data_IF_487946192114
#
_entry.id   IF_487946192114
#
_cell.length_a   1.000
_cell.length_b   1.000
_cell.length_c   1.000
_cell.angle_alpha   90.00
_cell.angle_beta   90.00
_cell.angle_gamma   90.00
#
_symmetry.space_group_name_H-M   'P 1'
#
loop_
_entity.id
_entity.type
_entity.pdbx_description
1 polymer ?
#
# COMPACT_ATOMS: atom_id res chain seq x y z
N UNK A 1 2.69 14.84 -13.29
CA UNK A 1 1.98 14.16 -11.88
C UNK A 1 1.76 13.20 -12.29
N UNK A 2 2.07 11.41 -12.23
CA UNK A 2 1.42 10.78 -12.74
C UNK A 2 1.16 9.97 -11.54
N UNK A 3 -0.40 9.86 -11.58
CA UNK A 3 -1.33 9.09 -10.80
C UNK A 3 -1.18 7.66 -11.23
N UNK A 4 -0.88 6.67 -10.22
CA UNK A 4 -0.82 5.12 -10.63
C UNK A 4 -1.31 4.67 -9.42
N UNK A 5 -2.78 3.80 -9.64
CA UNK A 5 -3.01 2.91 -8.70
C UNK A 5 -2.02 1.51 -8.99
N UNK A 6 -1.66 0.73 -7.82
CA UNK A 6 -1.18 -0.62 -7.80
C UNK A 6 -2.15 -1.14 -6.96
N UNK A 7 -2.65 -2.72 -7.06
CA UNK A 7 -3.61 -3.69 -6.28
C UNK A 7 -2.29 -4.33 -5.65
N UNK A 8 -2.53 -4.74 -4.31
CA UNK A 8 -1.51 -5.50 -3.56
C UNK A 8 -2.23 -6.54 -2.72
N UNK A 9 -2.21 -7.57 -2.74
CA UNK A 9 -2.56 -8.56 -1.72
C UNK A 9 -2.01 -8.65 0.01
N UNK A 10 -2.66 -8.64 0.87
CA UNK A 10 -2.35 -9.08 1.89
C UNK A 10 -1.80 -10.13 2.70
N UNK A 11 -0.83 -10.90 2.66
CA UNK A 11 0.04 -11.59 3.15
C UNK A 11 -0.43 -12.64 4.27
N UNK A 12 -1.25 -11.30 5.51
CA UNK A 12 -1.97 -11.79 6.47
C UNK A 12 -3.51 -10.99 6.87
N UNK A 13 -4.00 -11.58 7.32
CA UNK A 13 -5.85 -11.26 7.70
C UNK A 13 -5.33 -9.65 8.33
N UNK A 14 -6.40 -8.59 7.60
CA UNK A 14 -6.28 -7.01 8.15
C UNK A 14 -6.53 -7.51 9.97
N UNK A 15 -5.81 -7.24 10.98
CA UNK A 15 -5.59 -7.24 11.96
C UNK A 15 -5.86 -5.65 12.37
N UNK A 16 -6.27 -5.27 13.53
CA UNK A 16 -6.44 -3.72 14.12
C UNK A 16 -4.95 -3.51 14.12
N UNK A 17 -4.21 -3.66 14.67
CA UNK A 17 -2.36 -3.02 14.47
C UNK A 17 -2.00 -2.85 13.24
N UNK A 18 -2.62 -3.81 12.37
CA UNK A 18 -2.17 -3.43 10.16
C UNK A 18 -3.30 -2.66 10.14
N UNK A 19 -4.87 -2.16 10.35
CA UNK A 19 -5.66 -1.24 10.08
C UNK A 19 -4.90 -0.08 10.33
N UNK A 20 -4.41 0.28 11.32
CA UNK A 20 -3.17 1.64 12.17
C UNK A 20 -2.81 1.94 10.65
N UNK A 21 -1.67 0.96 10.88
CA UNK A 21 -0.19 0.89 9.97
C UNK A 21 -0.79 1.61 8.37
N UNK A 22 -2.02 0.65 7.60
CA UNK A 22 -2.30 0.84 6.41
C UNK A 22 -3.23 2.59 6.66
N UNK A 23 -3.56 2.91 7.47
CA UNK A 23 -4.07 4.19 8.11
C UNK A 23 -2.72 5.31 8.21
N UNK A 24 -1.57 4.61 8.18
CA UNK A 24 0.13 5.75 8.78
C UNK A 24 0.18 5.63 7.22
N UNK A 25 0.22 4.62 6.22
CA UNK A 25 0.93 4.78 5.02
C UNK A 25 0.74 5.58 4.09
N UNK A 26 -0.20 6.42 3.93
CA UNK A 26 -0.58 7.59 3.39
C UNK A 26 0.09 8.60 3.73
N UNK A 27 1.45 8.86 5.07
CA UNK A 27 2.08 10.15 5.58
C UNK A 27 3.20 9.83 4.68
N UNK A 28 3.60 8.60 3.48
CA UNK A 28 4.92 7.87 3.35
C UNK A 28 4.99 9.08 1.58
N UNK A 29 5.80 9.92 1.76
CA UNK A 29 6.17 10.68 0.67
C UNK A 29 5.98 10.19 -0.91
N UNK A 30 5.05 11.02 -1.58
CA UNK A 30 4.90 9.88 -2.70
C UNK A 30 3.80 9.01 -3.18
N UNK A 31 3.40 8.52 -1.69
CA UNK A 31 1.90 7.77 -1.96
C UNK A 31 0.54 8.69 -1.78
N UNK A 32 -0.01 8.80 -2.42
CA UNK A 32 -1.43 9.37 -2.57
C UNK A 32 -2.58 8.74 -1.71
N UNK A 33 -2.87 7.83 -2.34
CA UNK A 33 -3.76 7.20 -0.89
C UNK A 33 -3.31 5.40 -0.66
N UNK A 34 -3.67 4.91 0.38
CA UNK A 34 -3.91 3.35 1.05
C UNK A 34 -5.04 3.23 1.22
N UNK A 35 -5.83 2.15 0.54
CA UNK A 35 -7.35 2.00 0.52
C UNK A 35 -7.30 0.34 0.77
N UNK A 36 -7.74 -0.61 2.14
CA UNK A 36 -8.09 -1.36 1.87
C UNK A 36 -8.96 -1.86 0.95
N UNK A 37 -9.20 -3.03 0.68
CA UNK A 37 -10.44 -3.93 -0.36
C UNK A 37 -11.69 -4.12 0.44
N UNK A 38 -12.78 -4.01 0.76
CA UNK A 38 -13.81 -4.89 1.46
C UNK A 38 -13.47 -6.06 1.77
N UNK A 39 -13.19 -6.86 0.88
CA UNK A 39 -12.34 -8.13 1.33
C UNK A 39 -11.47 -8.64 2.73
N UNK A 40 -11.10 -7.21 2.57
CA UNK A 40 -9.73 -7.32 3.93
C UNK A 40 -8.60 -7.90 3.58
N UNK A 41 -8.35 -8.75 2.69
CA UNK A 41 -7.20 -9.83 1.91
C UNK A 41 -6.39 -8.40 0.53
N UNK A 42 -6.71 -7.61 0.46
CA UNK A 42 -6.39 -6.43 -0.02
C UNK A 42 -6.55 -5.40 -0.36
N UNK A 43 -5.34 -4.30 -0.65
CA UNK A 43 -5.01 -3.22 -0.46
C UNK A 43 -4.76 -2.68 -2.18
N UNK A 44 -5.12 -1.50 -2.16
CA UNK A 44 -4.99 -0.12 -3.39
C UNK A 44 -4.18 0.94 -2.76
N UNK A 45 -3.05 1.02 -3.71
CA UNK A 45 -2.14 1.57 -3.49
C UNK A 45 -2.28 2.56 -4.79
N UNK A 46 -2.56 4.29 -4.66
CA UNK A 46 -2.41 5.40 -5.12
C UNK A 46 -1.03 5.85 -4.77
N UNK A 47 0.01 6.14 -6.07
CA UNK A 47 1.08 6.69 -5.63
C UNK A 47 1.46 7.65 -7.58
N UNK A 48 2.56 8.51 -6.58
CA UNK A 48 3.12 9.47 -8.09
C UNK A 48 4.29 8.41 -8.76
N UNK A 49 4.00 8.18 -9.64
CA UNK A 49 4.90 7.12 -11.02
C UNK A 49 6.27 8.36 -11.35
N UNK A 50 5.87 9.86 -10.86
CA UNK A 50 7.06 10.63 -11.36
C UNK A 50 7.96 10.84 -10.24
N UNK A 51 7.71 10.18 -8.65
CA UNK A 51 8.29 10.04 -7.55
C UNK A 51 8.84 8.77 -7.16
N UNK A 52 7.75 7.40 -7.17
CA UNK A 52 8.05 6.47 -7.05
C UNK A 52 8.22 5.58 -8.06
N UNK A 53 8.70 4.53 -7.29
CA UNK A 53 8.14 2.68 -8.58
C UNK A 53 7.87 2.47 -7.95
N UNK A 54 7.03 1.04 -8.61
CA UNK A 54 6.40 -0.41 -7.80
C UNK A 54 7.26 -0.54 -7.03
N UNK A 55 8.65 -1.10 -7.17
CA UNK A 55 9.27 -1.22 -6.25
C UNK A 55 9.87 -0.56 -4.75
N UNK A 56 9.39 0.76 -5.36
CA UNK A 56 10.25 1.39 -4.02
C UNK A 56 8.40 1.50 -2.95
N UNK A 57 7.52 1.73 -3.61
CA UNK A 57 5.92 0.98 -3.10
C UNK A 57 6.08 0.30 -2.08
N UNK A 58 5.83 -1.02 -3.00
CA UNK A 58 6.44 -1.97 -2.16
C UNK A 58 7.25 -2.20 -0.85
N UNK A 59 8.81 -1.92 -1.05
CA UNK A 59 9.27 -1.68 -0.24
C UNK A 59 8.78 -0.53 1.13
N UNK A 60 8.67 0.51 0.83
CA UNK A 60 7.78 1.35 1.68
C UNK A 60 6.83 0.37 2.40
N UNK A 61 5.92 -0.08 1.69
CA UNK A 61 4.57 -1.30 2.88
C UNK A 61 5.12 -1.99 3.73
N UNK A 62 6.05 -2.81 3.19
CA UNK A 62 7.37 -3.89 3.97
C UNK A 62 7.93 -3.08 5.08
N UNK A 63 8.70 -2.20 4.96
CA UNK A 63 8.97 -0.68 6.01
C UNK A 63 7.84 -0.64 7.48
N UNK A 64 6.81 -0.07 6.41
CA UNK A 64 5.35 0.01 7.25
C UNK A 64 4.99 -1.12 8.20
N UNK A 65 5.56 -2.40 7.98
CA UNK A 65 4.96 -3.47 9.14
C UNK A 65 3.84 -3.56 8.09
N UNK A 66 3.47 -3.75 6.80
CA UNK A 66 2.25 -4.11 5.72
C UNK A 66 2.89 -5.04 5.14
N UNK A 67 2.54 -6.59 5.52
CA UNK A 67 3.05 -7.62 4.20
C UNK A 67 2.48 -7.94 3.58
N UNK A 68 2.89 -7.68 2.50
CA UNK A 68 1.73 -7.37 1.14
C UNK A 68 2.44 -8.05 0.45
N UNK A 69 1.78 -8.47 -1.31
CA UNK A 69 2.82 -9.09 -2.61
C UNK A 69 1.85 -8.05 -3.32
N UNK A 70 2.62 -7.86 -4.57
CA UNK A 70 1.61 -7.24 -5.65
C UNK A 70 0.88 -8.52 -6.22
N UNK A 71 -0.62 -7.84 -6.93
CA UNK A 71 -1.56 -8.86 -7.17
C UNK A 71 -0.85 -8.62 -8.40
N UNK A 72 -0.88 -9.75 -9.35
CA UNK A 72 -0.66 -9.59 -10.53
C UNK A 72 -1.37 -9.61 -11.81
#
# INVERSE_FOLDING_TARGET
MTKVALRYRLLKPLDAPLSERIARAHAIYGMLAVRPAPSLDEITVEYDASRLTPEQVEAALHRAGIPVVRAA
#
